data_IF_581982355250
#
_entry.id   IF_581982355250
#
_cell.length_a   1.000
_cell.length_b   1.000
_cell.length_c   1.000
_cell.angle_alpha   90.00
_cell.angle_beta   90.00
_cell.angle_gamma   90.00
#
_symmetry.space_group_name_H-M   'P 1'
#
loop_
_entity.id
_entity.type
_entity.pdbx_description
1 polymer ?
#
# COMPACT_ATOMS: atom_id res chain seq x y z
N UNK A 1 -43.11 49.87 26.69
CA UNK A 1 -43.43 48.30 26.15
C UNK A 1 -43.56 47.91 24.65
N UNK A 2 -43.94 49.02 24.04
CA UNK A 2 -43.72 48.94 22.62
C UNK A 2 -42.43 49.16 22.13
N UNK A 3 -41.48 49.77 21.94
CA UNK A 3 -40.15 50.26 22.21
C UNK A 3 -39.11 49.66 22.71
N UNK A 4 -39.60 48.97 23.79
CA UNK A 4 -38.68 47.48 24.16
C UNK A 4 -38.47 46.43 23.50
N UNK A 5 -40.30 46.11 22.94
CA UNK A 5 -40.07 45.12 22.45
C UNK A 5 -39.41 45.23 20.80
N UNK A 6 -40.05 45.83 20.61
CA UNK A 6 -39.21 46.34 19.28
C UNK A 6 -37.50 46.28 19.06
N UNK A 7 -37.29 47.09 19.98
CA UNK A 7 -35.51 46.91 20.43
C UNK A 7 -35.13 45.83 20.42
N UNK A 8 -35.57 44.78 21.49
CA UNK A 8 -35.60 43.30 21.34
C UNK A 8 -35.73 42.78 20.19
N UNK A 9 -36.30 42.57 19.06
CA UNK A 9 -37.21 42.10 17.84
C UNK A 9 -35.36 42.18 17.37
N UNK A 10 -35.15 43.64 16.97
CA UNK A 10 -34.26 44.52 16.18
C UNK A 10 -32.81 43.63 16.22
N UNK A 11 -32.51 43.14 17.49
CA UNK A 11 -31.46 42.97 18.41
C UNK A 11 -31.30 41.49 17.55
N UNK A 12 -32.43 40.45 18.13
CA UNK A 12 -32.69 39.19 17.97
C UNK A 12 -32.67 38.96 16.50
N UNK A 13 -32.78 40.01 15.42
CA UNK A 13 -32.57 39.79 14.07
C UNK A 13 -31.14 39.68 13.55
N UNK A 14 -30.54 41.06 14.08
CA UNK A 14 -29.34 41.22 13.94
C UNK A 14 -28.59 39.96 14.41
N UNK A 15 -28.23 39.29 15.16
CA UNK A 15 -28.22 38.13 16.58
C UNK A 15 -28.12 37.13 15.18
N UNK A 16 -29.22 36.74 14.59
CA UNK A 16 -29.64 35.75 14.12
C UNK A 16 -28.80 35.80 12.22
N UNK A 17 -28.99 36.99 12.23
CA UNK A 17 -28.12 37.29 10.33
C UNK A 17 -26.53 36.83 11.18
N UNK A 18 -25.87 37.77 12.02
CA UNK A 18 -24.87 37.24 12.01
C UNK A 18 -24.60 35.81 12.13
N UNK A 19 -25.38 35.15 13.09
CA UNK A 19 -25.05 33.64 13.15
C UNK A 19 -25.26 33.03 11.73
N UNK A 20 -26.13 33.32 11.08
CA UNK A 20 -26.37 32.74 10.00
C UNK A 20 -25.57 32.81 8.83
N UNK A 21 -24.80 34.47 8.61
CA UNK A 21 -23.84 34.75 7.88
C UNK A 21 -22.22 33.96 8.72
N UNK A 22 -22.22 34.12 9.93
CA UNK A 22 -20.93 33.10 10.72
C UNK A 22 -21.13 31.61 10.25
N UNK A 23 -22.36 30.75 10.38
CA UNK A 23 -22.59 29.48 9.93
C UNK A 23 -22.24 29.58 8.49
N UNK A 24 -22.72 30.41 7.23
CA UNK A 24 -22.71 30.37 6.23
C UNK A 24 -20.67 30.36 6.07
N UNK A 25 -20.21 31.44 6.07
CA UNK A 25 -18.86 31.25 5.95
C UNK A 25 -17.91 29.95 6.73
N UNK A 26 -18.29 29.89 7.99
CA UNK A 26 -18.14 27.97 8.57
C UNK A 26 -18.37 27.40 7.55
N UNK A 27 -19.80 26.92 7.03
CA UNK A 27 -19.53 26.07 6.00
C UNK A 27 -18.75 26.23 4.68
N UNK A 28 -18.81 27.25 4.36
CA UNK A 28 -17.81 27.23 3.30
C UNK A 28 -16.76 26.97 3.01
N UNK A 29 -16.11 27.63 4.10
CA UNK A 29 -14.39 27.29 4.72
C UNK A 29 -14.41 25.34 4.96
N UNK A 30 -15.45 24.90 5.52
CA UNK A 30 -15.50 23.64 5.89
C UNK A 30 -15.68 22.85 4.58
N UNK A 31 -16.40 23.12 3.59
CA UNK A 31 -16.44 22.36 2.48
C UNK A 31 -15.17 22.74 1.22
N UNK A 32 -14.99 23.81 1.55
CA UNK A 32 -13.96 24.12 0.49
C UNK A 32 -12.18 23.24 1.33
N UNK A 33 -12.39 23.08 2.10
CA UNK A 33 -11.29 22.14 3.29
C UNK A 33 -10.72 20.97 2.37
N UNK A 34 -9.19 20.96 2.10
CA UNK A 34 -9.19 19.93 0.99
C UNK A 34 -7.52 19.65 1.62
N UNK A 35 -7.17 19.18 3.01
CA UNK A 35 -5.71 19.38 3.65
C UNK A 35 -5.63 17.88 3.82
N UNK A 36 -4.34 17.30 3.52
CA UNK A 36 -3.82 16.46 3.49
C UNK A 36 -2.34 16.20 4.87
N UNK A 37 -2.25 15.84 5.37
CA UNK A 37 -0.94 15.43 6.28
C UNK A 37 0.65 15.21 5.70
N UNK A 38 1.43 16.60 5.69
CA UNK A 38 2.83 16.40 4.73
C UNK A 38 3.54 16.57 6.21
N UNK A 39 4.97 15.71 5.69
CA UNK A 39 5.81 15.64 6.32
C UNK A 39 7.35 16.18 5.53
N UNK A 40 7.99 17.20 6.02
CA UNK A 40 9.31 17.39 6.00
C UNK A 40 9.96 16.29 5.85
N UNK A 41 10.28 15.56 7.04
CA UNK A 41 11.21 13.73 7.01
C UNK A 41 10.58 13.42 5.20
N UNK A 42 11.79 13.11 4.53
CA UNK A 42 11.10 12.07 3.27
C UNK A 42 10.82 10.84 3.32
N UNK A 43 11.23 10.33 4.68
CA UNK A 43 11.01 9.04 5.25
C UNK A 43 9.74 8.74 5.72
N UNK A 44 9.31 9.75 6.59
CA UNK A 44 8.01 10.19 6.74
C UNK A 44 6.68 10.43 5.89
N UNK A 45 7.42 11.26 4.78
CA UNK A 45 6.61 11.27 3.68
C UNK A 45 6.04 10.53 2.81
N UNK A 46 6.75 9.19 2.71
CA UNK A 46 6.66 8.02 2.54
C UNK A 46 5.57 7.28 3.25
N UNK A 47 6.56 7.43 4.42
CA UNK A 47 5.15 6.78 5.31
C UNK A 47 3.60 6.62 5.51
N UNK A 48 3.51 8.09 5.62
CA UNK A 48 2.05 8.83 6.08
C UNK A 48 1.55 9.44 4.62
N UNK A 49 2.18 10.43 4.12
CA UNK A 49 2.02 11.34 2.79
C UNK A 49 0.76 10.68 1.71
N UNK A 50 -0.62 11.44 1.79
CA UNK A 50 -1.26 11.06 0.62
C UNK A 50 -0.56 10.92 -0.43
N UNK A 51 -1.37 9.87 -1.59
CA UNK A 51 -1.25 9.93 -2.57
C UNK A 51 -2.41 10.29 -3.29
N UNK A 52 -3.45 10.98 -2.86
CA UNK A 52 -4.56 11.63 -3.66
C UNK A 52 -5.94 10.18 -3.06
N UNK A 53 -5.69 9.39 -3.29
CA UNK A 53 -6.56 7.78 -2.94
C UNK A 53 -7.96 8.40 -1.66
N UNK A 54 -7.28 8.81 -0.99
CA UNK A 54 -8.15 9.45 0.57
C UNK A 54 -9.13 10.27 0.13
N UNK A 55 -9.41 10.76 -0.71
CA UNK A 55 -10.31 11.75 -1.02
C UNK A 55 -11.25 10.72 -1.85
N UNK A 56 -11.30 10.26 -2.40
CA UNK A 56 -12.59 8.74 -3.01
C UNK A 56 -12.48 8.00 -2.25
N UNK A 57 -11.69 7.29 -1.63
CA UNK A 57 -11.62 5.74 -1.11
C UNK A 57 -11.27 5.60 0.27
N UNK A 58 -10.95 7.07 0.54
CA UNK A 58 -10.59 6.92 1.87
C UNK A 58 -11.79 6.63 3.61
N UNK A 59 -11.67 6.04 4.33
CA UNK A 59 -12.71 6.02 4.89
C UNK A 59 -12.69 6.96 5.84
N UNK A 60 -13.79 7.47 6.61
CA UNK A 60 -14.08 8.31 7.99
C UNK A 60 -13.12 7.37 9.30
N UNK A 61 -11.77 8.57 9.48
CA UNK A 61 -11.01 8.00 10.16
C UNK A 61 -11.49 7.43 11.91
N UNK A 62 -13.19 8.26 12.16
CA UNK A 62 -13.59 7.40 13.81
C UNK A 62 -13.97 6.36 13.28
N UNK A 63 -14.19 5.42 12.31
CA UNK A 63 -15.00 4.23 11.45
C UNK A 63 -13.71 3.72 11.47
N UNK A 64 -13.26 4.17 11.06
CA UNK A 64 -11.78 3.34 11.10
C UNK A 64 -10.86 2.72 11.95
N UNK A 65 -11.10 3.44 13.14
CA UNK A 65 -10.83 3.38 14.71
C UNK A 65 -11.55 1.93 15.34
N UNK A 66 -12.83 2.78 15.18
CA UNK A 66 -13.85 1.95 15.44
C UNK A 66 -13.80 0.20 15.27
N UNK A 67 -13.75 -0.10 13.66
CA UNK A 67 -14.13 -0.97 13.21
C UNK A 67 -13.09 -2.20 13.56
N UNK A 68 -12.28 -2.37 14.19
CA UNK A 68 -11.91 -3.15 14.76
C UNK A 68 -12.08 -4.23 16.44
N UNK A 69 -12.90 -3.00 16.79
CA UNK A 69 -14.04 -3.37 18.01
C UNK A 69 -14.96 -3.57 17.81
N UNK A 70 -15.69 -2.82 17.02
CA UNK A 70 -17.33 -2.74 16.69
C UNK A 70 -17.51 -4.44 16.18
N UNK A 71 -16.46 -5.04 14.63
CA UNK A 71 -16.22 -6.46 13.79
C UNK A 71 -15.60 -7.07 14.60
N UNK A 72 -15.15 -7.31 15.87
CA UNK A 72 -14.52 -7.95 16.68
C UNK A 72 -14.60 -9.41 16.15
N UNK A 73 -15.92 -9.81 16.25
CA UNK A 73 -16.30 -11.23 15.54
C UNK A 73 -15.45 -12.18 13.99
N UNK A 74 -14.77 -11.05 13.31
CA UNK A 74 -14.73 -11.07 12.18
C UNK A 74 -13.14 -10.86 11.73
N UNK A 75 -12.59 -10.75 13.02
CA UNK A 75 -10.80 -10.39 13.47
C UNK A 75 -10.21 -11.46 13.29
N UNK A 76 -9.10 -11.63 12.56
CA UNK A 76 -8.20 -13.21 12.57
C UNK A 76 -8.00 -13.92 14.43
N UNK A 77 -8.28 -14.84 13.92
CA UNK A 77 -8.46 -15.67 15.03
C UNK A 77 -7.17 -15.90 16.27
N UNK A 78 -7.55 -15.85 16.72
CA UNK A 78 -6.53 -15.56 18.58
C UNK A 78 -6.03 -14.11 18.29
N UNK A 79 -5.72 -13.24 17.39
CA UNK A 79 -5.53 -11.78 16.97
C UNK A 79 -6.71 -10.63 17.35
N UNK A 80 -7.47 -10.94 17.64
CA UNK A 80 -8.79 -9.94 18.21
C UNK A 80 -8.19 -9.01 19.06
N UNK A 81 -7.33 -8.89 19.78
CA UNK A 81 -7.34 -7.75 20.62
C UNK A 81 -5.92 -6.96 19.69
N UNK A 82 -6.06 -7.29 18.51
CA UNK A 82 -4.47 -6.54 18.06
C UNK A 82 -4.53 -5.26 17.10
N UNK A 83 -6.12 -5.19 17.27
CA UNK A 83 -6.79 -4.01 15.97
C UNK A 83 -6.01 -4.36 14.94
N UNK A 84 -5.55 -3.43 13.95
CA UNK A 84 -4.85 -3.50 12.89
C UNK A 84 -3.56 -4.12 12.60
N UNK A 85 -3.13 -4.00 13.79
CA UNK A 85 -1.71 -4.98 13.59
C UNK A 85 -2.05 -6.56 13.35
N UNK A 86 -3.58 -7.06 13.50
CA UNK A 86 -3.75 -8.21 13.22
C UNK A 86 -3.52 -8.68 11.79
N UNK A 87 -3.68 -7.97 10.71
CA UNK A 87 -3.82 -7.63 9.46
C UNK A 87 -2.36 -7.53 8.97
N UNK A 88 -1.02 -7.63 10.10
CA UNK A 88 0.03 -7.25 9.47
C UNK A 88 0.66 -5.86 9.39
N UNK A 89 -0.11 -4.52 9.61
CA UNK A 89 -0.19 -3.41 9.09
C UNK A 89 1.09 -2.52 10.30
N UNK A 90 1.74 -2.48 10.43
CA UNK A 90 2.92 -1.46 11.46
C UNK A 90 2.69 -0.33 12.35
N UNK A 91 2.79 -0.43 13.25
CA UNK A 91 2.84 0.92 14.02
C UNK A 91 4.14 1.28 14.42
N UNK A 92 4.13 2.63 14.87
CA UNK A 92 5.37 3.63 15.25
C UNK A 92 5.12 4.06 16.75
N UNK A 93 5.91 3.67 17.78
CA UNK A 93 5.90 4.30 19.14
C UNK A 93 5.72 6.17 18.92
N UNK A 94 4.84 6.27 19.37
CA UNK A 94 4.48 7.96 19.61
C UNK A 94 6.07 8.57 19.66
N UNK A 95 6.89 7.86 20.35
CA UNK A 95 8.61 8.72 20.41
C UNK A 95 8.43 8.95 19.28
N UNK A 96 8.56 8.08 18.14
CA UNK A 96 8.77 7.75 16.77
C UNK A 96 7.96 8.50 16.08
N UNK A 97 6.65 9.15 16.14
CA UNK A 97 6.10 9.91 15.45
C UNK A 97 6.62 11.03 14.69
N UNK A 98 6.75 11.10 13.18
CA UNK A 98 7.03 12.06 12.73
C UNK A 98 6.12 13.39 13.15
N UNK A 99 7.31 14.63 13.52
CA UNK A 99 6.61 16.24 13.29
C UNK A 99 5.39 16.23 12.75
N UNK A 100 4.13 16.59 12.90
CA UNK A 100 2.91 16.76 12.49
C UNK A 100 1.90 16.21 12.47
N UNK A 101 2.27 15.03 12.71
CA UNK A 101 1.28 13.29 13.35
C UNK A 101 0.80 13.82 14.09
N UNK A 102 -0.76 13.75 14.11
CA UNK A 102 -1.76 14.06 15.74
C UNK A 102 -2.98 12.78 15.54
N UNK A 103 -2.65 11.32 15.18
CA UNK A 103 -3.24 10.48 14.69
C UNK A 103 -2.60 9.33 15.22
N UNK A 104 -2.98 8.37 16.07
CA UNK A 104 -2.14 7.19 15.66
C UNK A 104 -3.05 5.90 14.80
N UNK A 105 -2.03 5.94 13.69
CA UNK A 105 -2.31 5.13 12.69
C UNK A 105 -1.50 4.05 11.73
N UNK A 106 -1.41 3.53 11.47
CA UNK A 106 -0.59 2.63 11.01
C UNK A 106 0.42 2.98 9.79
N UNK A 107 1.52 2.98 9.79
CA UNK A 107 2.83 2.90 8.58
C UNK A 107 2.13 2.90 7.18
N UNK A 108 2.21 3.32 6.29
CA UNK A 108 1.56 3.11 4.88
C UNK A 108 -0.27 3.59 4.68
N UNK A 109 -0.48 4.51 5.80
CA UNK A 109 -1.84 5.03 5.71
C UNK A 109 -1.87 6.76 5.71
N UNK A 110 -2.45 7.21 4.93
CA UNK A 110 -2.91 8.93 5.24
C UNK A 110 -3.75 8.83 5.55
N UNK A 111 -3.70 10.39 6.05
CA UNK A 111 -4.96 11.16 6.56
C UNK A 111 -5.00 12.36 6.16
N UNK A 112 -5.96 13.04 5.70
CA UNK A 112 -6.46 14.28 4.80
C UNK A 112 -8.21 14.71 5.74
N UNK A 113 -7.82 15.69 5.48
CA UNK A 113 -9.31 16.68 6.12
C UNK A 113 -9.96 17.12 4.69
N UNK A 114 -11.08 16.53 4.09
CA UNK A 114 -11.96 16.52 3.02
C UNK A 114 -12.99 17.26 3.68
N UNK A 115 -13.70 17.94 3.17
CA UNK A 115 -14.55 19.24 3.09
C UNK A 115 -15.41 18.63 4.96
N UNK A 116 -14.32 19.12 5.93
CA UNK A 116 -14.65 18.99 7.10
C UNK A 116 -14.34 17.23 7.80
N UNK A 117 -14.18 16.37 7.30
CA UNK A 117 -13.97 14.75 7.51
C UNK A 117 -12.56 14.62 7.37
N UNK A 118 -12.17 14.10 8.69
CA UNK A 118 -10.83 13.23 8.80
C UNK A 118 -11.19 11.98 7.78
N UNK A 119 -10.41 12.09 7.04
CA UNK A 119 -10.53 10.22 6.06
C UNK A 119 -9.01 9.20 6.20
N UNK A 120 -8.76 8.67 6.20
CA UNK A 120 -7.91 7.46 6.00
C UNK A 120 -7.89 6.60 5.33
N UNK A 121 -6.55 6.70 4.32
CA UNK A 121 -6.65 5.26 3.32
C UNK A 121 -5.14 4.45 3.33
N UNK A 122 -4.93 3.49 2.48
CA UNK A 122 -3.35 3.25 2.41
C UNK A 122 -2.72 3.74 1.23
N UNK A 123 -1.38 4.18 1.39
CA UNK A 123 -0.48 4.69 0.42
C UNK A 123 0.29 3.44 -0.25
N UNK A 124 1.52 3.99 -0.36
CA UNK A 124 2.72 3.23 -0.92
C UNK A 124 3.49 1.92 -0.35
N UNK A 125 3.67 2.88 1.34
CA UNK A 125 4.20 2.46 2.31
C UNK A 125 3.39 0.82 3.05
N UNK A 126 2.25 1.20 2.50
CA UNK A 126 1.49 -0.62 2.89
C UNK A 126 2.23 -1.72 2.24
N UNK A 127 2.82 -1.70 1.19
CA UNK A 127 3.35 -2.79 0.58
C UNK A 127 4.63 -2.74 0.74
N UNK A 128 5.43 -1.49 1.39
CA UNK A 128 6.82 -1.43 0.48
C UNK A 128 7.42 -0.63 1.77
N UNK A 129 6.88 -1.00 3.18
CA UNK A 129 7.58 -0.91 4.23
C UNK A 129 7.58 -2.52 5.16
N UNK A 130 8.58 -2.96 5.47
CA UNK A 130 8.64 -4.42 6.17
C UNK A 130 9.38 -3.55 7.11
N UNK A 131 9.26 -5.13 8.41
CA UNK A 131 9.92 -5.01 9.90
C UNK A 131 11.07 -6.03 10.06
N UNK A 132 12.11 -5.77 10.53
CA UNK A 132 13.17 -6.90 10.70
C UNK A 132 13.39 -6.97 11.99
N UNK A 133 13.44 -8.21 12.81
CA UNK A 133 14.20 -8.32 14.31
C UNK A 133 15.43 -9.11 14.72
N UNK A 134 16.14 -8.86 14.47
CA UNK A 134 17.47 -9.81 15.36
C UNK A 134 17.51 -10.88 16.36
N UNK A 135 16.75 -10.36 16.73
CA UNK A 135 16.06 -11.48 18.04
C UNK A 135 14.90 -11.51 18.31
N UNK A 136 14.37 -12.67 18.95
CA UNK A 136 13.01 -12.54 19.61
C UNK A 136 12.20 -11.61 20.29
N UNK A 137 13.51 -11.13 20.96
CA UNK A 137 13.29 -9.89 21.91
C UNK A 137 13.97 -8.40 22.01
N UNK A 138 14.26 -8.31 20.58
CA UNK A 138 15.42 -7.10 19.90
C UNK A 138 13.59 -6.21 19.12
N UNK A 139 13.67 -5.19 19.12
CA UNK A 139 13.08 -4.02 19.25
C UNK A 139 13.13 -4.18 17.46
N UNK A 140 11.34 -4.58 17.04
CA UNK A 140 12.20 -4.82 15.48
C UNK A 140 12.48 -2.96 14.60
N UNK A 141 13.15 -3.23 13.23
CA UNK A 141 13.83 -2.41 12.72
C UNK A 141 12.41 -2.04 11.82
N UNK A 142 11.77 -1.13 11.41
CA UNK A 142 11.14 -0.44 10.42
C UNK A 142 12.01 0.16 9.26
N UNK A 143 11.63 -0.82 8.00
CA UNK A 143 12.99 -0.79 6.69
C UNK A 143 12.35 -0.12 5.63
N UNK A 144 12.60 1.30 5.06
CA UNK A 144 11.65 1.87 4.15
C UNK A 144 11.89 1.17 3.06
N UNK A 145 11.19 1.57 1.74
CA UNK A 145 11.17 0.19 0.72
C UNK A 145 11.77 -1.10 0.48
N UNK A 146 11.55 -1.60 1.56
CA UNK A 146 11.12 -3.35 1.79
C UNK A 146 10.21 -3.49 1.61
N UNK A 147 9.98 -4.92 0.30
CA UNK A 147 8.76 -5.64 0.32
C UNK A 147 8.66 -5.91 1.96
N UNK A 148 7.37 -5.26 2.24
CA UNK A 148 6.34 -5.85 3.18
C UNK A 148 6.09 -7.07 3.83
N UNK A 149 6.79 -7.52 5.01
CA UNK A 149 6.72 -9.22 4.61
C UNK A 149 5.56 -9.44 6.01
N UNK A 150 4.79 -8.84 6.54
CA UNK A 150 3.94 -9.28 7.29
C UNK A 150 2.65 -8.65 7.16
N UNK A 151 2.12 -7.46 6.44
CA UNK A 151 0.98 -6.85 5.56
C UNK A 151 0.11 -8.20 5.06
N UNK A 152 -1.03 -8.86 5.60
CA UNK A 152 -1.94 -9.53 4.73
C UNK A 152 -3.30 -8.72 4.46
N UNK A 153 -2.74 -8.41 3.05
CA UNK A 153 -4.27 -7.39 2.18
C UNK A 153 -5.31 -8.35 1.96
N UNK A 154 -5.25 -9.62 1.79
CA UNK A 154 -6.26 -10.48 1.74
C UNK A 154 -6.87 -10.50 2.72
N UNK A 155 -6.37 -10.98 4.17
CA UNK A 155 -7.34 -11.19 5.83
C UNK A 155 -8.13 -9.69 5.48
N UNK A 156 -7.08 -8.43 5.37
CA UNK A 156 -7.76 -7.06 5.68
C UNK A 156 -8.95 -6.67 4.61
N UNK A 157 -8.98 -7.38 3.57
CA UNK A 157 -9.90 -7.33 2.35
C UNK A 157 -11.28 -8.24 3.16
N UNK A 158 -10.78 -9.35 3.26
CA UNK A 158 -11.89 -10.00 3.84
C UNK A 158 -12.76 -9.53 5.17
N UNK A 159 -11.88 -9.24 6.07
CA UNK A 159 -12.46 -8.27 6.84
C UNK A 159 -13.45 -7.33 6.48
N UNK A 160 -12.99 -6.24 5.64
CA UNK A 160 -13.29 -5.05 5.09
C UNK A 160 -15.18 -5.76 4.71
N UNK A 161 -14.81 -6.49 4.10
CA UNK A 161 -16.60 -7.06 3.68
C UNK A 161 -17.39 -7.66 4.15
N UNK A 162 -16.77 -8.65 5.51
CA UNK A 162 -17.30 -8.99 6.39
C UNK A 162 -17.78 -7.98 7.27
N UNK A 163 -17.68 -7.18 7.59
CA UNK A 163 -17.78 -5.63 8.57
C UNK A 163 -18.86 -5.26 7.57
N UNK A 164 -19.10 -4.90 6.64
CA UNK A 164 -20.26 -4.34 5.98
C UNK A 164 -21.12 -5.51 5.32
N UNK A 165 -21.20 -6.61 5.66
CA UNK A 165 -21.94 -7.12 5.68
C UNK A 165 -22.79 -7.52 6.97
N UNK A 166 -22.19 -7.41 7.70
CA UNK A 166 -22.19 -7.23 9.34
C UNK A 166 -23.83 -6.68 9.44
N UNK A 167 -24.75 -6.89 10.36
CA UNK A 167 -26.35 -6.46 10.72
C UNK A 167 -25.79 -5.37 12.01
N UNK A 168 -24.75 -5.24 12.59
CA UNK A 168 -24.22 -4.14 13.07
C UNK A 168 -23.23 -2.75 12.35
N UNK A 169 -23.77 -2.82 10.90
CA UNK A 169 -23.25 -1.46 10.27
C UNK A 169 -24.39 -0.87 10.24
N UNK A 170 -24.72 0.08 10.84
CA UNK A 170 -25.53 0.78 11.28
C UNK A 170 -25.25 1.71 11.48
N UNK A 171 -26.11 3.27 11.78
CA UNK A 171 -25.56 4.56 12.14
C UNK A 171 -25.74 4.84 13.63
N UNK A 172 -26.67 3.77 14.01
CA UNK A 172 -26.84 3.68 15.27
C UNK A 172 -25.63 2.70 15.92
N UNK A 173 -25.28 1.64 15.63
CA UNK A 173 -24.30 0.87 16.34
C UNK A 173 -22.77 1.45 16.07
N UNK A 174 -22.47 2.09 15.11
CA UNK A 174 -21.16 2.82 14.44
C UNK A 174 -20.98 4.10 15.41
N UNK A 175 -21.80 4.87 15.67
CA UNK A 175 -22.27 6.47 16.95
C UNK A 175 -21.82 5.72 17.99
N UNK A 176 -22.73 4.83 18.33
CA UNK A 176 -22.51 4.31 20.01
C UNK A 176 -21.16 3.98 19.96
N UNK A 177 -20.56 2.95 19.05
CA UNK A 177 -19.20 2.24 19.60
C UNK A 177 -18.36 3.70 19.53
N UNK A 178 -18.19 4.83 18.58
CA UNK A 178 -17.62 6.21 18.48
C UNK A 178 -17.73 6.49 20.34
N UNK A 179 -19.01 6.80 20.67
CA UNK A 179 -18.92 7.21 21.97
C UNK A 179 -18.20 6.47 23.11
N UNK A 180 -18.55 5.08 22.71
CA UNK A 180 -17.87 4.41 23.88
C UNK A 180 -16.31 4.61 23.88
N UNK A 181 -15.24 4.58 22.95
CA UNK A 181 -14.36 4.71 22.16
C UNK A 181 -13.67 6.04 22.58
N UNK A 182 -14.68 7.16 23.42
CA UNK A 182 -14.25 8.68 23.26
C UNK A 182 -14.14 9.07 22.50
N UNK A 183 -14.05 8.70 21.31
CA UNK A 183 -13.77 9.60 20.09
C UNK A 183 -14.55 10.89 19.31
N UNK A 184 -13.70 12.13 19.85
CA UNK A 184 -14.46 13.15 19.46
C UNK A 184 -15.26 13.23 18.44
N UNK A 185 -16.75 13.71 17.97
CA UNK A 185 -17.15 13.50 17.13
C UNK A 185 -18.34 15.17 17.11
N UNK A 186 -17.99 16.13 16.26
CA UNK A 186 -18.60 17.65 16.44
C UNK A 186 -20.55 17.53 16.08
N UNK A 187 -21.03 18.34 16.45
CA UNK A 187 -22.27 18.20 15.77
C UNK A 187 -22.86 17.90 14.63
N UNK A 188 -22.04 18.57 13.43
CA UNK A 188 -22.44 18.42 11.99
C UNK A 188 -21.77 16.74 11.64
N UNK A 189 -20.51 16.66 11.74
CA UNK A 189 -20.00 15.08 11.82
C UNK A 189 -20.96 14.24 12.24
N UNK A 190 -21.28 14.25 13.62
CA UNK A 190 -22.51 13.18 13.86
C UNK A 190 -23.97 13.06 13.31
N UNK A 191 -24.43 14.16 12.80
CA UNK A 191 -25.50 14.30 11.98
C UNK A 191 -24.51 13.61 10.07
N UNK A 192 -23.65 14.01 9.68
CA UNK A 192 -22.80 13.41 8.63
C UNK A 192 -23.11 11.98 8.94
N UNK A 193 -22.84 11.40 10.20
CA UNK A 193 -23.10 10.30 10.34
C UNK A 193 -24.07 9.06 10.37
N UNK A 194 -24.71 9.87 10.96
CA UNK A 194 -26.20 9.40 11.23
C UNK A 194 -26.91 9.27 10.34
N UNK A 195 -27.34 10.18 9.17
CA UNK A 195 -27.92 10.18 7.80
C UNK A 195 -26.87 9.78 6.30
N UNK A 196 -26.06 9.70 6.60
CA UNK A 196 -25.28 9.67 5.15
C UNK A 196 -24.03 8.97 5.24
N UNK A 197 -22.96 8.94 5.95
CA UNK A 197 -22.12 8.47 5.87
C UNK A 197 -21.62 6.98 6.21
N UNK A 198 -22.26 6.60 7.20
CA UNK A 198 -22.37 5.25 7.55
C UNK A 198 -23.20 4.23 6.48
N UNK A 199 -23.79 4.92 5.73
CA UNK A 199 -24.56 3.75 4.79
C UNK A 199 -23.79 4.09 3.00
N UNK A 200 -23.07 5.61 3.29
CA UNK A 200 -21.86 5.42 1.94
C UNK A 200 -20.92 4.84 2.11
N UNK A 201 -20.15 4.49 3.08
CA UNK A 201 -18.98 3.72 3.85
C UNK A 201 -19.37 2.16 3.61
N UNK A 202 -20.47 1.91 4.05
CA UNK A 202 -21.17 0.58 3.62
C UNK A 202 -21.02 -0.02 2.50
N UNK A 203 -21.88 0.95 1.27
CA UNK A 203 -22.32 0.41 0.18
C UNK A 203 -20.67 0.54 -0.43
N UNK A 204 -20.01 1.77 -0.45
CA UNK A 204 -18.58 1.36 -1.34
C UNK A 204 -17.81 0.43 -0.61
N UNK A 205 -17.43 0.12 0.21
CA UNK A 205 -16.89 -1.01 0.78
C UNK A 205 -17.36 -2.47 -0.15
N UNK A 206 -18.98 -2.70 0.02
CA UNK A 206 -19.53 -3.51 -0.76
C UNK A 206 -19.18 -3.91 -2.55
N UNK A 207 -19.23 -2.07 -2.73
CA UNK A 207 -19.24 -2.19 -4.25
C UNK A 207 -17.86 -2.41 -4.56
N UNK A 208 -16.80 -2.18 -3.94
CA UNK A 208 -15.54 -2.24 -3.60
C UNK A 208 -15.08 -3.99 -4.16
N UNK A 209 -15.83 -4.73 -2.89
CA UNK A 209 -15.86 -6.05 -2.69
C UNK A 209 -16.18 -6.88 -4.05
N UNK A 210 -17.39 -6.38 -5.10
CA UNK A 210 -17.52 -7.52 -5.67
C UNK A 210 -16.72 -7.02 -6.95
N UNK A 211 -15.98 -6.03 -6.96
CA UNK A 211 -14.68 -5.41 -8.11
C UNK A 211 -13.31 -6.33 -7.60
N UNK A 212 -13.21 -6.75 -6.36
CA UNK A 212 -12.13 -7.70 -5.58
C UNK A 212 -12.60 -9.12 -5.94
N UNK A 213 -13.80 -9.73 -6.09
CA UNK A 213 -13.97 -11.15 -6.65
C UNK A 213 -13.16 -12.46 -7.28
N UNK A 214 -12.18 -11.23 -8.06
CA UNK A 214 -11.04 -12.05 -8.74
C UNK A 214 -10.29 -13.38 -7.58
N UNK A 215 -10.03 -12.69 -6.57
CA UNK A 215 -9.60 -12.97 -5.41
C UNK A 215 -10.07 -14.76 -4.90
N UNK A 216 -11.64 -14.71 -5.33
CA UNK A 216 -11.76 -15.99 -4.92
C UNK A 216 -11.61 -17.47 -6.49
N UNK A 217 -11.33 -17.22 -7.19
CA UNK A 217 -10.18 -17.98 -7.85
C UNK A 217 -8.77 -18.03 -8.21
N UNK A 218 -8.39 -17.10 -6.98
CA UNK A 218 -6.83 -17.53 -6.80
C UNK A 218 -6.68 -17.97 -5.16
N UNK A 219 -5.44 -18.86 -5.07
CA UNK A 219 -4.43 -18.96 -4.00
C UNK A 219 -4.71 -17.95 -2.93
N UNK A 220 -5.03 -18.03 -1.65
CA UNK A 220 -5.02 -17.44 -0.56
C UNK A 220 -3.33 -16.69 -0.74
N UNK A 221 -3.27 -15.62 -0.22
CA UNK A 221 -2.33 -14.62 -0.82
C UNK A 221 -1.46 -14.73 0.02
N UNK A 222 -2.01 -14.43 1.51
CA UNK A 222 -1.09 -14.55 2.36
C UNK A 222 -0.35 -13.36 2.68
N UNK A 223 0.36 -13.56 3.70
CA UNK A 223 1.44 -12.31 4.17
C UNK A 223 2.51 -11.79 3.53
N UNK A 224 2.49 -10.60 2.83
CA UNK A 224 3.26 -9.89 1.91
C UNK A 224 3.86 -10.66 0.59
N UNK A 225 2.33 -10.58 0.12
CA UNK A 225 1.83 -11.33 -1.18
C UNK A 225 0.27 -10.30 -1.70
N UNK A 226 0.27 -9.98 -2.98
CA UNK A 226 -0.85 -9.43 -3.45
C UNK A 226 -0.98 -9.93 -4.73
N UNK A 227 -2.21 -9.93 -5.73
CA UNK A 227 -2.45 -9.49 -6.70
C UNK A 227 -2.11 -8.18 -7.27
N UNK A 228 -1.30 -8.00 -8.29
CA UNK A 228 -1.09 -6.88 -9.05
C UNK A 228 -1.88 -6.49 -10.05
N UNK A 229 -2.43 -7.32 -11.09
CA UNK A 229 -3.12 -7.20 -12.26
C UNK A 229 -4.72 -7.27 -12.49
N UNK A 230 -5.12 -8.28 -11.74
CA UNK A 230 -6.82 -8.57 -11.26
C UNK A 230 -7.48 -7.50 -10.98
N UNK A 231 -6.77 -6.71 -10.25
CA UNK A 231 -7.18 -5.17 -9.76
C UNK A 231 -7.44 -4.27 -10.97
N UNK A 232 -6.34 -4.59 -11.68
CA UNK A 232 -6.54 -3.50 -12.56
C UNK A 232 -7.41 -3.89 -14.14
N UNK A 233 -7.79 -5.56 -14.52
CA UNK A 233 -8.82 -6.04 -15.33
C UNK A 233 -9.85 -5.97 -14.89
N UNK A 234 -10.42 -5.58 -13.19
CA UNK A 234 -11.59 -5.23 -12.46
C UNK A 234 -11.93 -3.53 -12.83
N UNK A 235 -10.73 -3.04 -12.79
CA UNK A 235 -11.04 -1.38 -13.08
C UNK A 235 -11.66 -1.06 -14.57
N UNK A 236 -11.12 -1.90 -15.58
CA UNK A 236 -11.29 -2.18 -16.85
C UNK A 236 -12.22 -2.82 -17.25
N UNK A 237 -13.40 -3.37 -16.27
CA UNK A 237 -14.79 -3.86 -16.23
C UNK A 237 -14.53 -5.38 -17.06
N UNK A 238 -13.47 -6.12 -17.03
CA UNK A 238 -13.39 -7.12 -17.39
C UNK A 238 -13.91 -8.79 -16.56
N UNK A 239 -15.26 -8.82 -17.06
CA UNK A 239 -16.06 -9.80 -16.74
C UNK A 239 -14.81 -11.13 -15.71
N UNK A 240 -15.24 -11.43 -15.06
CA UNK A 240 -14.10 -12.21 -14.22
C UNK A 240 -14.26 -13.36 -14.62
N UNK A 241 -15.54 -13.86 -15.13
CA UNK A 241 -16.19 -15.19 -14.95
C UNK A 241 -15.16 -15.83 -17.02
N UNK A 242 -15.09 -14.94 -17.68
CA UNK A 242 -14.51 -14.79 -18.66
C UNK A 242 -13.08 -14.85 -18.55
N UNK A 243 -12.54 -14.75 -17.80
CA UNK A 243 -11.24 -14.71 -17.47
C UNK A 243 -10.38 -16.10 -17.80
N UNK A 244 -9.94 -16.41 -18.97
CA UNK A 244 -9.28 -17.87 -18.82
C UNK A 244 -8.60 -18.59 -17.67
N UNK A 245 -8.52 -19.30 -17.34
CA UNK A 245 -8.23 -19.90 -16.31
C UNK A 245 -6.62 -19.82 -16.00
N UNK A 246 -5.65 -19.85 -17.05
CA UNK A 246 -4.64 -19.55 -16.92
C UNK A 246 -4.17 -18.18 -16.60
N UNK A 247 -5.10 -17.34 -17.22
CA UNK A 247 -4.98 -15.75 -16.59
C UNK A 247 -5.37 -15.47 -15.43
N UNK A 248 -5.95 -16.02 -14.42
CA UNK A 248 -6.46 -16.11 -13.36
C UNK A 248 -5.72 -15.34 -12.21
N UNK A 249 -4.31 -16.51 -12.19
CA UNK A 249 -3.57 -15.87 -10.65
C UNK A 249 -2.61 -14.63 -11.01
N UNK A 250 -2.56 -13.77 -10.89
CA UNK A 250 -1.27 -12.97 -10.36
C UNK A 250 -0.78 -12.77 -9.43
N UNK A 251 -0.65 -13.26 -8.07
CA UNK A 251 -0.22 -13.07 -6.87
C UNK A 251 1.12 -12.94 -6.98
N UNK A 252 1.79 -12.00 -6.41
CA UNK A 252 2.94 -12.10 -6.70
C UNK A 252 3.78 -11.41 -5.03
N UNK A 253 4.65 -11.57 -4.38
CA UNK A 253 5.28 -10.74 -3.59
C UNK A 253 5.98 -9.70 -4.27
N UNK A 254 5.83 -8.52 -2.76
CA UNK A 254 6.52 -7.10 -3.33
C UNK A 254 7.41 -6.58 -3.94
N UNK A 255 8.11 -5.81 -4.90
CA UNK A 255 10.01 -5.73 -5.13
C UNK A 255 9.71 -4.79 -3.79
N UNK A 256 10.96 -4.79 -3.80
CA UNK A 256 11.58 -3.31 -3.65
C UNK A 256 11.41 -2.07 -4.13
N UNK A 257 11.42 -0.91 -3.38
CA UNK A 257 11.41 0.19 -4.38
C UNK A 257 12.59 1.40 -4.53
N UNK A 258 13.44 0.86 -3.29
CA UNK A 258 14.42 1.84 -3.18
C UNK A 258 15.48 1.71 -4.42
N UNK A 259 16.90 2.80 -4.40
CA UNK A 259 18.05 2.64 -5.27
C UNK A 259 16.96 3.31 -6.84
N UNK A 260 15.99 3.77 -7.02
CA UNK A 260 15.33 3.92 -7.88
C UNK A 260 16.41 4.96 -9.01
N UNK A 261 16.96 5.51 -9.04
CA UNK A 261 17.89 6.15 -10.18
C UNK A 261 18.85 5.07 -10.48
N UNK A 262 18.92 4.23 -10.09
CA UNK A 262 20.13 3.23 -11.18
C UNK A 262 18.72 2.08 -11.74
N UNK A 263 17.56 2.33 -11.37
CA UNK A 263 16.88 1.35 -12.57
C UNK A 263 15.97 2.15 -13.62
N UNK A 264 16.66 3.67 -13.91
CA UNK A 264 16.13 4.00 -14.97
C UNK A 264 16.55 3.41 -16.55
N UNK A 265 15.64 3.05 -16.75
CA UNK A 265 15.54 2.49 -18.51
C UNK A 265 15.90 1.03 -18.15
N UNK A 266 15.79 0.33 -17.02
CA UNK A 266 15.52 -1.03 -17.19
C UNK A 266 13.91 -1.21 -17.49
N UNK A 267 13.85 -2.62 -17.67
CA UNK A 267 12.42 -3.37 -17.57
C UNK A 267 11.83 -3.60 -16.19
N UNK A 268 10.68 -2.63 -15.98
CA UNK A 268 10.54 -2.40 -14.50
C UNK A 268 9.04 -3.48 -14.02
N UNK A 269 8.94 -3.65 -13.35
CA UNK A 269 8.02 -4.58 -12.30
C UNK A 269 8.45 -6.07 -12.68
N UNK A 270 8.24 -7.38 -11.97
CA UNK A 270 8.44 -8.64 -12.33
C UNK A 270 8.53 -8.86 -13.61
N UNK A 271 7.88 -9.09 -14.59
CA UNK A 271 7.88 -9.01 -15.91
C UNK A 271 8.05 -8.32 -16.73
N UNK A 272 9.11 -7.19 -16.48
CA UNK A 272 9.40 -5.98 -17.41
C UNK A 272 8.88 -5.12 -17.97
N UNK A 273 7.40 -5.15 -17.44
CA UNK A 273 6.61 -4.64 -18.42
C UNK A 273 6.37 -3.10 -18.72
N UNK A 274 7.28 -2.52 -18.07
CA UNK A 274 7.35 -0.91 -18.01
C UNK A 274 8.61 -0.34 -18.05
N UNK A 275 8.97 0.56 -18.80
CA UNK A 275 10.45 1.15 -18.89
C UNK A 275 10.58 2.71 -17.88
N UNK A 276 9.88 3.11 -17.68
CA UNK A 276 9.60 4.73 -17.09
C UNK A 276 9.16 4.54 -15.39
N UNK A 277 10.36 4.80 -14.44
CA UNK A 277 10.15 4.46 -13.05
C UNK A 277 8.59 5.41 -12.66
N UNK A 278 8.96 6.67 -13.00
CA UNK A 278 7.94 7.83 -12.95
C UNK A 278 6.33 6.83 -13.47
N UNK A 279 6.01 6.55 -14.74
CA UNK A 279 5.14 5.72 -15.26
C UNK A 279 4.67 4.54 -13.81
N UNK A 280 5.46 3.76 -13.56
CA UNK A 280 5.11 2.41 -12.89
C UNK A 280 4.61 3.41 -11.45
N UNK A 281 5.71 4.42 -10.81
CA UNK A 281 5.14 4.74 -9.87
C UNK A 281 3.54 5.21 -9.55
N UNK A 282 3.28 5.88 -10.46
CA UNK A 282 2.09 6.69 -10.87
C UNK A 282 0.96 5.37 -11.39
N UNK A 283 1.53 4.38 -11.37
CA UNK A 283 0.42 3.35 -12.17
C UNK A 283 0.34 2.54 -10.49
N UNK A 284 1.09 2.07 -9.36
CA UNK A 284 1.21 1.68 -8.54
C UNK A 284 0.18 2.85 -7.43
N UNK A 285 0.53 3.96 -7.33
CA UNK A 285 -0.63 4.86 -6.77
C UNK A 285 -2.05 5.05 -7.43
N UNK A 286 -2.62 4.81 -8.74
CA UNK A 286 -3.61 4.47 -9.23
C UNK A 286 -3.97 3.14 -8.83
N UNK A 287 -3.57 2.12 -8.34
CA UNK A 287 -3.85 0.91 -7.87
C UNK A 287 -4.53 1.19 -6.54
N UNK A 288 -3.72 2.46 -5.94
CA UNK A 288 -4.39 2.98 -4.43
C UNK A 288 -5.72 3.85 -4.79
N UNK A 289 -6.09 3.92 -5.68
CA UNK A 289 -7.23 5.31 -5.82
C UNK A 289 -6.82 6.70 -6.40
N UNK A 290 -5.72 6.78 -6.53
CA UNK A 290 -4.90 8.13 -6.98
C UNK A 290 -5.46 8.29 -8.51
N UNK A 291 -6.86 8.38 -8.67
CA UNK A 291 -6.76 8.53 -9.75
C UNK A 291 -6.45 10.05 -10.65
N UNK A 292 -6.49 10.26 -12.05
CA UNK A 292 -5.53 11.35 -11.96
C UNK A 292 -6.27 12.87 -11.85
N UNK A 293 -7.60 13.34 -11.54
CA UNK A 293 -8.28 14.23 -10.96
C UNK A 293 -7.96 14.55 -9.90
N UNK A 294 -7.53 13.35 -9.01
CA UNK A 294 -7.26 13.84 -7.34
C UNK A 294 -5.71 13.52 -6.96
N UNK A 295 -5.22 13.29 -8.09
CA UNK A 295 -3.76 12.67 -7.65
C UNK A 295 -2.79 13.76 -7.03
N UNK A 296 -2.11 13.75 -6.18
CA UNK A 296 -1.75 14.53 -5.23
C UNK A 296 0.15 14.19 -5.72
N UNK A 297 0.08 14.78 -6.78
CA UNK A 297 0.98 15.02 -7.79
C UNK A 297 2.22 15.43 -6.81
N UNK A 298 2.19 16.89 -5.95
CA UNK A 298 3.46 17.15 -5.01
C UNK A 298 3.96 16.23 -4.36
N UNK A 299 2.88 15.56 -3.23
CA UNK A 299 3.57 14.19 -2.43
C UNK A 299 3.99 13.34 -3.24
N UNK A 300 3.36 12.62 -4.14
CA UNK A 300 4.43 11.64 -5.32
C UNK A 300 5.63 12.18 -5.78
N UNK A 301 5.89 13.24 -6.09
CA UNK A 301 6.57 13.58 -6.23
C UNK A 301 8.42 13.65 -5.29
N UNK A 302 7.67 14.44 -4.01
CA UNK A 302 8.68 13.81 -2.47
C UNK A 302 8.99 12.79 -2.81
N UNK A 303 8.17 11.50 -2.67
CA UNK A 303 8.62 10.08 -2.50
C UNK A 303 9.23 9.75 -3.61
N UNK A 304 8.99 10.04 -4.94
CA UNK A 304 9.17 9.90 -5.58
C UNK A 304 11.12 10.09 -5.85
N UNK A 305 11.32 11.45 -5.58
CA UNK A 305 12.67 11.96 -5.09
C UNK A 305 13.00 11.07 -4.35
N UNK A 306 12.60 10.72 -2.93
CA UNK A 306 12.91 10.10 -1.68
C UNK A 306 13.81 8.92 -2.20
N UNK A 307 12.71 8.19 -2.97
CA UNK A 307 12.97 6.28 -3.68
C UNK A 307 14.05 6.77 -4.50
N UNK A 308 14.38 7.59 -5.32
CA UNK A 308 15.61 7.48 -6.63
C UNK A 308 17.03 7.12 -5.93
N UNK A 309 17.12 7.39 -4.52
CA UNK A 309 18.67 7.46 -3.69
C UNK A 309 18.19 6.89 -2.42
N UNK A 310 17.18 6.31 -1.70
CA UNK A 310 16.65 5.46 -0.96
C UNK A 310 17.73 3.94 -0.71
N UNK A 311 18.50 3.90 0.73
CA UNK A 311 19.18 2.70 0.42
C UNK A 311 18.61 1.89 1.22
N UNK A 312 18.64 0.31 0.96
CA UNK A 312 18.55 -0.93 2.33
C UNK A 312 19.38 -0.58 3.22
N UNK A 313 19.17 -0.77 4.81
CA UNK A 313 20.23 -0.98 5.78
C UNK A 313 21.21 -2.06 5.36
N UNK A 314 22.89 -1.85 5.62
CA UNK A 314 23.76 -3.17 5.43
C UNK A 314 23.78 -4.34 6.41
N UNK A 315 23.99 -5.67 5.87
CA UNK A 315 23.81 -6.46 6.64
C UNK A 315 24.87 -6.42 8.39
N UNK A 316 25.83 -6.01 7.43
CA UNK A 316 26.48 -5.92 8.71
C UNK A 316 26.58 -4.75 9.55
N UNK A 317 25.64 -4.10 9.53
CA UNK A 317 25.42 -3.19 11.04
C UNK A 317 24.10 -3.66 11.91
N UNK A 318 23.13 -4.22 10.96
CA UNK A 318 22.19 -5.37 11.93
C UNK A 318 22.97 -6.50 12.69
N UNK A 319 23.67 -7.11 11.88
CA UNK A 319 24.26 -8.50 12.09
C UNK A 319 25.87 -8.46 11.74
N UNK A 320 26.72 -7.69 12.34
CA UNK A 320 28.03 -7.21 12.46
C UNK A 320 28.80 -9.11 12.92
N UNK A 321 28.13 -9.80 13.64
CA UNK A 321 28.87 -11.05 13.88
C UNK A 321 28.24 -11.93 13.51
N UNK A 322 27.79 -11.97 12.23
CA UNK A 322 27.06 -13.15 11.34
C UNK A 322 27.96 -12.98 9.80
N UNK A 323 28.79 -12.09 9.59
CA UNK A 323 29.52 -11.92 8.27
C UNK A 323 30.85 -12.15 8.57
N UNK A 324 30.65 -13.68 8.00
CA UNK A 324 32.31 -14.05 7.48
C UNK A 324 32.72 -13.26 6.61
N UNK A 325 33.61 -12.10 6.43
CA UNK A 325 34.62 -11.44 5.64
C UNK A 325 35.11 -11.98 4.89
N UNK A 326 35.53 -13.49 5.55
CA UNK A 326 36.66 -13.89 4.53
C UNK A 326 35.95 -15.29 3.71
N UNK A 327 34.54 -15.67 4.14
CA UNK A 327 33.98 -16.54 3.48
C UNK A 327 33.59 -15.65 2.44
N UNK A 328 33.22 -14.26 2.68
CA UNK A 328 32.43 -13.60 1.24
C UNK A 328 33.33 -13.02 0.70
N UNK A 329 34.65 -13.14 0.97
CA UNK A 329 35.46 -12.41 -0.60
C UNK A 329 35.91 -13.97 -0.92
N UNK A 330 35.66 -15.17 -0.64
CA UNK A 330 35.61 -16.10 -1.40
C UNK A 330 34.22 -16.45 -2.09
N UNK A 331 33.26 -16.28 -1.87
CA UNK A 331 32.34 -15.92 -2.74
C UNK A 331 32.14 -14.69 -3.78
N UNK A 332 32.74 -13.58 -3.67
CA UNK A 332 33.25 -12.58 -4.72
C UNK A 332 33.51 -13.29 -5.94
N UNK A 333 34.95 -14.06 -6.29
CA UNK A 333 34.53 -14.70 -7.90
C UNK A 333 33.85 -15.20 -8.28
N UNK A 334 33.34 -16.33 -7.53
CA UNK A 334 31.89 -17.02 -7.71
C UNK A 334 30.51 -16.29 -8.45
N UNK A 335 30.30 -15.22 -7.30
CA UNK A 335 29.36 -14.50 -7.76
C UNK A 335 29.52 -13.57 -9.57
N UNK A 336 30.90 -12.81 -9.61
CA UNK A 336 31.15 -12.07 -10.38
C UNK A 336 31.39 -12.96 -11.77
N UNK A 337 31.17 -14.69 -11.41
CA UNK A 337 31.29 -15.44 -12.99
C UNK A 337 30.32 -15.61 -13.37
N UNK A 338 29.46 -16.21 -12.01
CA UNK A 338 27.60 -16.84 -12.29
C UNK A 338 26.66 -15.79 -12.33
N UNK A 339 26.76 -14.82 -11.82
CA UNK A 339 25.56 -14.06 -11.13
C UNK A 339 26.05 -12.93 -11.68
N UNK A 340 26.81 -11.93 -12.08
CA UNK A 340 26.60 -10.75 -12.28
C UNK A 340 26.39 -10.33 -13.57
N UNK A 341 26.09 -10.87 -14.49
CA UNK A 341 25.72 -10.77 -15.69
C UNK A 341 24.79 -10.90 -15.82
N UNK A 342 23.77 -11.26 -15.18
CA UNK A 342 22.27 -11.04 -14.67
C UNK A 342 22.02 -9.94 -13.70
N UNK A 343 22.47 -9.90 -12.59
CA UNK A 343 21.97 -9.73 -11.42
C UNK A 343 23.17 -8.16 -11.39
N UNK A 344 23.83 -7.81 -12.27
CA UNK A 344 24.76 -6.36 -11.75
C UNK A 344 25.91 -6.68 -11.27
N UNK A 345 26.71 -6.40 -11.09
CA UNK A 345 28.73 -6.42 -10.41
C UNK A 345 28.67 -6.44 -8.84
N UNK A 346 27.47 -5.52 -7.91
CA UNK A 346 27.61 -5.72 -6.87
C UNK A 346 25.42 -4.91 -6.64
N UNK A 347 25.35 -4.98 -4.95
CA UNK A 347 24.19 -4.76 -4.67
C UNK A 347 24.43 -3.40 -4.70
N UNK A 348 25.18 -2.35 -5.05
CA UNK A 348 25.55 -1.05 -5.39
C UNK A 348 25.84 -0.74 -6.88
N UNK A 349 25.80 -1.53 -7.93
CA UNK A 349 26.56 -1.47 -8.99
C UNK A 349 25.60 -2.82 -9.85
N UNK A 350 24.87 -1.75 -10.62
CA UNK A 350 23.90 -2.53 -11.50
C UNK A 350 23.89 -2.26 -12.72
N UNK A 351 25.49 -2.89 -13.89
CA UNK A 351 25.74 -2.76 -14.62
C UNK A 351 25.97 -4.45 -14.74
N UNK A 352 25.71 -4.76 -16.22
CA UNK A 352 25.64 -6.37 -16.87
C UNK A 352 24.98 -6.18 -18.14
N UNK A 353 25.29 -6.57 -18.98
CA UNK A 353 24.57 -7.31 -20.24
C UNK A 353 23.21 -7.58 -19.63
N UNK A 354 22.96 -8.46 -18.91
CA UNK A 354 20.80 -8.45 -19.07
C UNK A 354 20.64 -7.95 -17.83
N UNK A 355 21.34 -6.98 -17.00
CA UNK A 355 20.75 -6.61 -15.79
C UNK A 355 19.75 -5.38 -16.24
N UNK A 356 18.44 -5.92 -15.77
CA UNK A 356 17.33 -4.87 -15.91
C UNK A 356 16.21 -5.36 -17.40
N UNK A 357 16.89 -6.60 -17.71
CA UNK A 357 16.43 -6.88 -18.85
C UNK A 357 15.18 -8.00 -18.88
N UNK A 358 14.55 -8.85 -19.61
CA UNK A 358 14.02 -9.82 -19.36
C UNK A 358 14.27 -10.99 -19.49
N UNK A 359 14.44 -12.18 -18.66
CA UNK A 359 14.99 -13.27 -19.13
C UNK A 359 13.39 -14.29 -19.50
N UNK A 360 13.69 -14.89 -20.82
CA UNK A 360 12.78 -15.79 -21.16
C UNK A 360 12.31 -16.87 -20.28
N UNK A 361 10.60 -17.07 -19.73
CA UNK A 361 10.09 -17.56 -19.13
C UNK A 361 10.13 -19.18 -19.31
N UNK A 362 10.82 -19.43 -20.57
CA UNK A 362 11.21 -21.15 -20.97
C UNK A 362 12.37 -21.58 -20.39
N UNK A 363 13.28 -20.31 -20.15
CA UNK A 363 14.94 -20.12 -19.91
C UNK A 363 14.94 -20.29 -18.10
N UNK A 364 14.10 -19.24 -17.72
CA UNK A 364 14.48 -18.48 -16.18
C UNK A 364 13.39 -20.32 -15.54
N UNK A 365 12.36 -20.75 -16.02
CA UNK A 365 11.47 -21.43 -15.24
C UNK A 365 11.32 -21.98 -14.48
N UNK A 366 10.76 -20.37 -13.72
CA UNK A 366 10.29 -20.12 -12.56
C UNK A 366 8.93 -20.07 -12.72
N UNK A 367 7.97 -19.57 -12.22
CA UNK A 367 5.78 -20.01 -12.14
C UNK A 367 5.88 -18.78 -13.20
N UNK A 368 4.70 -19.57 -14.02
CA UNK A 368 4.35 -18.18 -15.52
C UNK A 368 3.01 -17.91 -15.26
N UNK A 369 1.88 -17.80 -13.94
CA UNK A 369 1.52 -17.12 -14.01
C UNK A 369 1.03 -15.76 -13.62
N UNK A 370 1.62 -15.23 -13.00
CA UNK A 370 1.98 -13.62 -13.16
C UNK A 370 2.65 -13.34 -14.52
N UNK A 371 2.99 -13.71 -15.40
CA UNK A 371 3.21 -13.36 -16.89
C UNK A 371 2.12 -13.52 -17.50
N UNK A 372 1.37 -14.65 -17.14
CA UNK A 372 0.30 -15.17 -17.92
C UNK A 372 -0.81 -13.81 -17.39
N UNK A 373 -0.77 -13.84 -16.45
CA UNK A 373 -1.77 -12.89 -15.60
C UNK A 373 -2.33 -11.37 -16.72
N UNK A 374 -1.01 -11.10 -16.68
CA UNK A 374 -0.45 -9.67 -17.86
C UNK A 374 -0.93 -10.27 -19.03
N UNK A 375 -1.61 -9.44 -19.84
CA UNK A 375 -2.39 -9.77 -21.06
C UNK A 375 -1.46 -8.82 -22.04
N UNK A 376 -1.61 -8.98 -23.60
CA UNK A 376 -1.34 -7.61 -24.27
C UNK A 376 -2.33 -6.87 -24.31
N UNK A 377 -3.45 -6.98 -24.04
CA UNK A 377 -4.83 -5.87 -24.22
C UNK A 377 -5.31 -5.54 -22.59
N UNK A 378 -4.44 -6.07 -21.58
CA UNK A 378 -4.59 -5.17 -19.90
C UNK A 378 -3.38 -4.26 -20.38
N UNK A 379 -1.87 -4.70 -21.12
CA UNK A 379 -1.06 -3.33 -21.63
C UNK A 379 -1.69 -2.52 -22.41
N UNK A 380 -2.38 -2.69 -23.55
CA UNK A 380 -3.00 -1.38 -24.51
C UNK A 380 -4.00 -0.79 -23.18
N UNK A 381 -4.92 -1.09 -22.80
CA UNK A 381 -5.86 -0.94 -21.97
C UNK A 381 -4.90 0.08 -20.77
N UNK A 382 -3.93 0.19 -20.23
CA UNK A 382 -3.04 0.68 -19.76
C UNK A 382 -2.78 1.94 -19.99
N UNK A 383 -2.35 1.76 -21.23
CA UNK A 383 -1.28 2.87 -21.95
C UNK A 383 -2.72 3.91 -22.66
N UNK A 384 -4.04 3.29 -21.78
CA UNK A 384 -5.40 4.67 -22.27
C UNK A 384 -5.26 5.33 -20.92
N UNK A 385 -5.02 4.84 -19.97
CA UNK A 385 -4.88 5.64 -18.61
C UNK A 385 -3.97 6.78 -18.46
N UNK A 386 -4.69 8.14 -18.06
CA UNK A 386 -3.82 8.93 -17.74
C UNK A 386 -3.92 10.01 -19.46
N UNK A 387 -5.34 9.27 -20.37
CA UNK A 387 -4.83 10.09 -21.82
C UNK A 387 -5.48 11.45 -22.08
N UNK A 388 -6.19 12.25 -21.56
CA UNK A 388 -6.42 13.14 -21.30
C UNK A 388 -5.80 14.39 -20.20
N UNK A 389 -4.39 13.95 -19.69
CA UNK A 389 -3.53 14.51 -18.89
C UNK A 389 -1.94 14.42 -19.29
N UNK A 390 -1.85 14.85 -20.85
CA UNK A 390 -0.92 15.24 -22.19
C UNK A 390 0.29 14.79 -21.53
N UNK A 391 1.60 14.69 -20.77
CA UNK A 391 2.82 13.82 -20.58
C UNK A 391 3.03 12.62 -19.64
N UNK A 392 1.41 13.30 -18.83
CA UNK A 392 1.51 12.06 -17.68
C UNK A 392 0.77 10.75 -18.25
N UNK A 393 0.30 10.64 -19.51
CA UNK A 393 -0.08 9.65 -20.17
C UNK A 393 0.81 7.94 -20.10
N UNK A 394 0.37 6.95 -19.99
CA UNK A 394 1.00 5.89 -20.06
C UNK A 394 1.03 5.36 -21.33
N UNK A 395 2.44 5.19 -21.97
CA UNK A 395 3.05 5.23 -22.60
C UNK A 395 3.43 3.90 -22.87
N UNK A 396 4.34 3.38 -21.93
CA UNK A 396 5.33 2.53 -21.34
C UNK A 396 4.96 0.94 -21.39
N UNK A 397 3.70 0.68 -21.09
CA UNK A 397 3.34 -0.77 -20.61
C UNK A 397 3.22 -1.44 -21.81
N UNK A 398 3.69 -3.11 -21.79
CA UNK A 398 4.15 -3.83 -23.31
C UNK A 398 4.16 -5.45 -22.46
N UNK A 399 3.39 -6.05 -22.70
CA UNK A 399 3.51 -7.42 -22.41
C UNK A 399 5.02 -8.38 -22.72
N UNK A 400 5.37 -9.17 -22.10
CA UNK A 400 6.77 -9.23 -22.26
C UNK A 400 6.67 -11.23 -22.25
N UNK A 401 7.56 -11.47 -22.32
CA UNK A 401 7.70 -13.10 -22.31
C UNK A 401 8.54 -13.53 -21.15
N UNK A 402 8.44 -13.04 -20.24
CA UNK A 402 9.60 -13.82 -19.15
C UNK A 402 9.37 -12.61 -18.25
N UNK A 403 10.60 -12.78 -16.86
CA UNK A 403 10.60 -12.00 -16.02
C UNK A 403 12.19 -10.99 -15.73
N UNK A 404 12.02 -9.58 -15.21
CA UNK A 404 12.81 -9.28 -15.55
C UNK A 404 14.10 -9.62 -14.40
N UNK A 405 15.45 -9.46 -14.73
CA UNK A 405 16.46 -10.12 -14.08
C UNK A 405 17.20 -9.13 -12.83
N UNK A 406 16.69 -8.46 -11.82
CA UNK A 406 16.69 -7.91 -10.63
C UNK A 406 17.95 -7.72 -10.25
N UNK A 407 18.65 -6.88 -9.69
CA UNK A 407 19.42 -6.59 -9.10
C UNK A 407 19.31 -6.93 -7.69
N UNK A 408 20.44 -7.27 -7.29
CA UNK A 408 20.90 -7.94 -5.85
C UNK A 408 20.78 -7.07 -4.69
N UNK A 409 20.75 -5.83 -4.80
CA UNK A 409 20.52 -4.50 -3.75
C UNK A 409 19.12 -5.21 -2.47
N UNK A 410 20.04 -5.42 -1.27
CA UNK A 410 19.17 -5.60 -0.17
C UNK A 410 18.99 -7.07 0.01
N UNK A 411 19.34 -7.85 -0.78
CA UNK A 411 18.87 -9.35 -0.95
C UNK A 411 18.19 -9.78 0.09
N UNK A 412 19.10 -9.46 1.07
CA UNK A 412 19.32 -10.14 2.73
C UNK A 412 17.37 -9.72 3.52
N UNK A 413 16.76 -8.74 2.90
CA UNK A 413 15.78 -8.14 3.04
C UNK A 413 14.23 -8.73 2.52
N UNK A 414 14.90 -9.15 1.47
CA UNK A 414 13.49 -9.94 0.42
C UNK A 414 13.34 -11.12 0.41
N UNK A 415 14.15 -11.71 1.72
CA UNK A 415 13.29 -13.25 1.90
C UNK A 415 11.11 -12.61 2.07
N UNK A 416 10.95 -14.06 1.47
CA UNK A 416 11.04 -15.10 0.52
C UNK A 416 11.59 -14.19 -0.72
N UNK A 417 12.20 -15.22 -1.47
CA UNK A 417 12.51 -15.45 -2.73
C UNK A 417 11.84 -15.34 -3.78
N UNK A 418 11.83 -14.97 -4.87
CA UNK A 418 11.52 -15.31 -6.59
C UNK A 418 10.15 -14.36 -6.45
N UNK A 419 9.41 -14.01 -7.64
CA UNK A 419 8.33 -12.87 -8.04
C UNK A 419 7.20 -13.28 -6.90
N UNK A 420 7.45 -15.05 -6.59
CA UNK A 420 6.05 -15.40 -5.90
C UNK A 420 6.28 -15.78 -4.46
N UNK A 421 7.39 -15.18 -3.92
CA UNK A 421 8.35 -15.32 -2.81
C UNK A 421 8.09 -17.02 -2.17
N UNK A 422 7.84 -17.84 -3.15
CA UNK A 422 7.79 -19.38 -3.13
C UNK A 422 8.81 -20.15 -2.52
N UNK A 423 10.31 -19.39 -2.19
CA UNK A 423 11.51 -19.79 -1.97
C UNK A 423 11.63 -19.57 -0.16
N UNK A 424 12.08 -19.81 0.96
CA UNK A 424 11.93 -19.16 2.21
C UNK A 424 13.01 -18.20 2.29
N UNK A 425 14.78 -18.74 2.14
CA UNK A 425 16.18 -18.82 2.13
C UNK A 425 16.72 -18.50 1.25
N UNK A 426 17.72 -17.74 0.89
CA UNK A 426 18.78 -17.93 0.29
C UNK A 426 19.37 -19.15 -0.28
N UNK A 427 19.45 -19.68 0.82
CA UNK A 427 20.02 -20.78 0.76
C UNK A 427 19.19 -22.72 -0.13
N UNK A 428 18.25 -21.97 0.28
CA UNK A 428 17.23 -23.11 -0.35
C UNK A 428 17.34 -22.49 -1.74
N UNK A 429 17.07 -21.00 -2.01
CA UNK A 429 17.10 -20.40 -3.19
C UNK A 429 18.29 -21.11 -4.63
N UNK A 430 19.46 -21.35 -3.78
CA UNK A 430 21.13 -21.46 -4.66
C UNK A 430 20.28 -23.65 -4.79
N UNK A 431 19.80 -24.03 -3.65
CA UNK A 431 19.39 -25.36 -3.95
C UNK A 431 18.84 -26.02 -5.71
N UNK A 432 18.96 -27.00 -6.06
CA UNK A 432 17.97 -27.38 -7.01
C UNK A 432 17.02 -27.15 -6.72
N UNK A 433 15.68 -27.06 -7.70
CA UNK A 433 14.64 -26.80 -7.05
C UNK A 433 13.54 -28.44 -6.65
N UNK A 434 14.15 -29.37 -6.47
CA UNK A 434 14.02 -30.33 -6.48
C UNK A 434 13.78 -30.60 -4.49
N UNK A 435 14.84 -29.93 -4.35
CA UNK A 435 15.45 -30.11 -2.55
C UNK A 435 14.34 -28.50 -1.88
N UNK A 436 14.31 -27.39 -2.62
CA UNK A 436 13.23 -26.70 -1.86
C UNK A 436 12.13 -26.91 -1.06
N UNK A 437 12.19 -26.22 0.10
CA UNK A 437 10.36 -26.55 0.70
C UNK A 437 9.26 -26.69 0.09
N UNK A 438 8.60 -27.52 -0.08
CA UNK A 438 7.14 -27.02 -0.74
C UNK A 438 5.79 -26.37 0.15
N UNK A 439 6.50 -26.20 1.32
CA UNK A 439 5.61 -24.76 2.05
C UNK A 439 6.13 -24.71 3.40
N UNK A 440 6.26 -23.30 4.25
CA UNK A 440 6.50 -22.58 4.62
C UNK A 440 5.46 -21.81 5.42
N UNK A 441 6.26 -21.29 6.80
CA UNK A 441 4.91 -19.93 7.34
C UNK A 441 6.14 -19.05 7.24
N UNK A 442 4.70 -17.56 6.61
CA UNK A 442 5.24 -16.40 5.86
C UNK A 442 4.45 -14.95 6.90
N UNK A 443 5.17 -14.05 6.90
CA UNK A 443 4.75 -13.19 7.84
C UNK A 443 5.71 -13.07 9.59
N UNK A 444 6.82 -13.44 9.17
CA UNK A 444 7.65 -13.19 10.36
C UNK A 444 8.62 -11.98 9.55
N UNK A 445 8.42 -11.15 10.89
CA UNK A 445 9.37 -10.30 10.99
C UNK A 445 11.00 -10.29 11.56
N UNK A 446 11.22 -11.94 11.96
CA UNK A 446 12.34 -12.03 12.75
C UNK A 446 13.78 -12.67 11.77
N UNK A 447 13.96 -12.24 11.89
CA UNK A 447 15.71 -12.93 10.69
C UNK A 447 16.60 -14.11 11.23
N UNK A 448 16.63 -15.03 10.56
CA UNK A 448 17.82 -16.40 10.78
C UNK A 448 18.74 -15.97 9.85
N UNK A 449 20.01 -14.87 10.47
CA UNK A 449 21.20 -14.47 9.51
C UNK A 449 22.33 -15.35 9.09
#
# INVERSE_FOLDING_TARGET
>A
MFRFIWGLFKFLVVLTVIAAVGLGIYMAWRLNTDTAETFVDPKAQFKYGSTGGDKNFGLPYPIWQIMPVLFRKHMPKGREDEGWAAFGFIYEDKVHWPQGMHRNRPVGTTLRNYQGVERIFVNCAACHVGKVRAGADSEPEIVVGMPANTIDLQAFQDFMVASAKDERFTPEDIIAEIDAEGIPLDLINRLIYKFYAVYMVRQRILTIADRFRFADYEPRFGPGRFDTFSPAKALFNWPVDAVPTHERIGVVDYPSVWLQRQRIGMKLHWDGNNTKVEERNRSAAFGTGALPPVLDRSSISRMETFLLDAKPPEFAEMFPEHLDRALAEKGRPIYEAECAECHGASGKDFTGEYVGTVAPIEEIGTDRHRLDNYTQDLAYNQNLLYGGWGEERFQNFRKTHGYANQPLDGIWLRAPYLHNGSVPTLWDLLQPPEDRPSAFFRGSDRYDP
#
